data_IF_434202279329
#
_entry.id   IF_434202279329
#
_cell.length_a   1.000
_cell.length_b   1.000
_cell.length_c   1.000
_cell.angle_alpha   90.00
_cell.angle_beta   90.00
_cell.angle_gamma   90.00
#
_symmetry.space_group_name_H-M   'P 1'
#
loop_
_entity.id
_entity.type
_entity.pdbx_description
1 polymer ?
#
# COMPACT_ATOMS: atom_id res chain seq x y z
N UNK A 1 -5.72 -2.98 15.26
CA UNK A 1 -4.39 -3.21 13.79
C UNK A 1 -5.23 -2.60 13.15
N UNK A 2 -5.42 -1.71 12.10
CA UNK A 2 -5.83 -1.45 10.73
C UNK A 2 -4.40 -1.74 9.80
N UNK A 3 -5.35 -2.36 8.23
CA UNK A 3 -4.55 -2.35 7.67
C UNK A 3 -4.76 -1.72 6.40
N UNK A 4 -3.66 -0.97 5.57
CA UNK A 4 -3.87 -0.22 4.75
C UNK A 4 -3.13 -0.55 3.51
N UNK A 5 -4.03 -0.93 2.52
CA UNK A 5 -3.68 -1.52 1.23
C UNK A 5 -3.62 -0.47 0.37
N UNK A 6 -2.54 -0.26 -0.35
CA UNK A 6 -1.77 0.79 -1.68
C UNK A 6 -1.68 0.29 -2.83
N UNK A 7 -2.74 -0.07 -3.60
CA UNK A 7 -3.02 -0.51 -4.93
C UNK A 7 -2.70 0.63 -5.85
N UNK A 8 -1.72 0.33 -7.10
CA UNK A 8 -1.40 1.40 -7.98
C UNK A 8 -0.49 1.44 -9.16
N UNK A 9 -0.12 1.74 -9.65
CA UNK A 9 1.31 1.69 -10.68
C UNK A 9 2.48 1.68 -9.94
N UNK A 10 3.61 1.97 -11.06
CA UNK A 10 5.16 2.16 -10.39
C UNK A 10 5.25 3.27 -9.60
N UNK A 11 4.61 4.20 -9.41
CA UNK A 11 4.49 5.33 -8.75
C UNK A 11 4.45 4.57 -6.96
N UNK A 12 3.33 3.85 -6.93
CA UNK A 12 3.18 3.31 -5.47
C UNK A 12 4.19 2.23 -5.58
N UNK A 13 4.49 1.15 -6.58
CA UNK A 13 5.50 0.29 -6.29
C UNK A 13 6.58 1.17 -5.76
N UNK A 14 6.69 2.25 -6.01
CA UNK A 14 7.97 2.88 -5.91
C UNK A 14 8.95 2.52 -7.08
N UNK A 15 9.07 2.53 -7.79
CA UNK A 15 10.14 2.48 -9.36
C UNK A 15 10.92 3.70 -9.26
N UNK A 16 12.31 3.55 -9.24
CA UNK A 16 13.51 4.46 -9.23
C UNK A 16 13.77 4.70 -7.78
N UNK A 17 13.21 4.67 -6.58
CA UNK A 17 13.59 4.73 -5.39
C UNK A 17 14.25 3.37 -5.12
N UNK A 18 15.46 3.18 -5.51
CA UNK A 18 16.41 1.85 -5.24
C UNK A 18 16.69 2.03 -3.60
N UNK A 19 17.14 3.60 -3.11
CA UNK A 19 17.45 3.37 -1.87
C UNK A 19 16.43 3.28 -0.33
N UNK A 20 15.45 3.90 -0.51
CA UNK A 20 14.36 3.98 0.04
C UNK A 20 12.99 3.19 -0.12
N UNK A 21 13.06 2.79 -1.22
CA UNK A 21 11.55 1.26 -1.56
C UNK A 21 10.38 1.98 -2.32
N UNK A 22 10.72 3.38 -2.16
CA UNK A 22 9.48 4.79 -2.59
C UNK A 22 8.73 5.19 -1.26
N UNK A 23 7.30 5.98 -1.85
CA UNK A 23 6.99 6.58 -0.77
C UNK A 23 6.18 5.74 0.53
N UNK A 24 5.32 4.50 -0.28
CA UNK A 24 4.71 3.38 0.53
C UNK A 24 5.43 2.83 1.66
N UNK A 25 7.10 2.40 1.36
CA UNK A 25 7.83 2.10 2.11
C UNK A 25 8.17 2.72 2.89
N UNK A 26 8.37 4.25 2.80
CA UNK A 26 8.34 4.90 3.96
C UNK A 26 7.58 5.11 4.66
N UNK A 27 6.32 5.38 4.63
CA UNK A 27 5.26 5.59 5.22
C UNK A 27 5.27 3.87 6.20
N UNK A 28 5.14 2.73 5.90
CA UNK A 28 5.43 1.50 6.45
C UNK A 28 6.91 1.72 7.69
N UNK A 29 7.58 2.70 6.87
CA UNK A 29 9.05 2.49 8.05
C UNK A 29 8.11 3.63 9.28
N UNK A 30 7.78 4.79 9.10
CA UNK A 30 7.30 5.45 9.99
C UNK A 30 5.98 5.08 10.64
N UNK A 31 5.04 4.53 10.08
CA UNK A 31 3.82 3.77 10.73
C UNK A 31 4.80 2.64 11.94
N UNK A 32 5.25 2.01 11.93
CA UNK A 32 6.15 0.78 12.36
C UNK A 32 6.92 2.07 13.93
N UNK A 33 7.63 2.65 13.18
CA UNK A 33 8.35 3.59 14.22
C UNK A 33 7.18 4.32 15.19
N UNK A 34 6.69 4.93 14.80
CA UNK A 34 5.79 5.37 15.58
C UNK A 34 5.04 4.47 16.69
N UNK A 35 4.58 3.05 16.09
CA UNK A 35 3.91 1.98 16.86
C UNK A 35 5.08 2.12 17.75
N UNK A 36 6.50 1.89 17.70
CA UNK A 36 7.43 1.26 18.92
C UNK A 36 7.70 2.38 19.43
N UNK A 37 7.45 3.92 18.87
CA UNK A 37 7.98 4.27 19.93
C UNK A 37 6.95 5.50 20.86
N UNK A 38 5.84 5.83 20.29
CA UNK A 38 4.94 6.93 20.40
C UNK A 38 3.52 6.14 21.10
N UNK A 39 3.32 5.03 21.45
CA UNK A 39 2.35 4.55 22.13
C UNK A 39 1.06 4.72 21.13
N UNK A 40 1.29 4.77 19.96
CA UNK A 40 0.24 4.70 18.55
C UNK A 40 -0.24 3.67 18.25
N UNK A 41 -1.51 3.54 17.41
CA UNK A 41 -2.26 1.94 16.92
C UNK A 41 -1.24 1.79 16.31
N UNK A 42 -1.34 0.03 16.18
CA UNK A 42 -1.10 -0.11 15.37
C UNK A 42 -1.21 -0.33 13.89
N UNK A 43 -0.58 0.25 12.73
CA UNK A 43 -1.07 0.22 11.32
C UNK A 43 -0.21 -0.13 10.69
N UNK A 44 -0.80 -1.33 9.93
CA UNK A 44 0.29 -2.18 8.97
C UNK A 44 -0.26 -2.01 7.18
N UNK A 45 1.28 -1.29 6.71
CA UNK A 45 0.72 -0.87 5.41
C UNK A 45 1.23 -1.81 4.28
N UNK A 46 0.68 -2.09 3.93
CA UNK A 46 1.24 -3.24 2.47
C UNK A 46 1.18 -2.22 1.14
N UNK A 47 2.36 -2.34 0.24
CA UNK A 47 2.02 -1.68 -0.96
C UNK A 47 1.98 -3.17 -1.86
N UNK A 48 1.31 -2.86 -2.70
CA UNK A 48 0.44 -3.12 -4.09
C UNK A 48 0.56 -3.15 -4.98
N UNK A 49 1.46 -1.75 -5.44
CA UNK A 49 1.91 -1.29 -6.58
C UNK A 49 2.17 -2.08 -7.19
N UNK A 50 2.20 -2.06 -8.95
CA UNK A 50 2.79 -3.08 -9.63
C UNK A 50 3.07 -2.17 -10.93
N UNK A 51 4.37 -2.46 -11.26
CA UNK A 51 5.04 -1.46 -12.33
C UNK A 51 4.24 -1.54 -13.72
N UNK A 52 3.42 -0.71 -14.32
CA UNK A 52 2.64 -0.67 -15.38
C UNK A 52 1.32 -1.11 -14.90
N UNK A 53 1.02 -1.25 -13.90
CA UNK A 53 -0.68 -1.78 -13.81
C UNK A 53 -1.33 -0.50 -13.92
N UNK A 54 -2.61 -1.32 -14.85
CA UNK A 54 -3.79 -0.78 -15.12
C UNK A 54 -4.95 -1.18 -14.26
N UNK A 55 -6.27 -0.12 -14.47
CA UNK A 55 -7.08 -0.47 -13.91
C UNK A 55 -8.09 -1.57 -14.32
N UNK A 56 -8.16 -2.06 -15.54
CA UNK A 56 -8.24 -3.59 -15.89
C UNK A 56 -7.28 -4.61 -15.35
N UNK A 57 -5.88 -4.59 -14.86
CA UNK A 57 -5.47 -4.99 -14.03
C UNK A 57 -5.58 -5.09 -13.17
N UNK A 58 -5.88 -3.74 -12.31
CA UNK A 58 -6.09 -4.72 -10.62
C UNK A 58 -8.08 -5.14 -10.70
N UNK A 59 -8.55 -4.66 -11.59
CA UNK A 59 -10.27 -5.59 -11.30
C UNK A 59 -10.00 -7.24 -11.25
N UNK A 60 -9.02 -7.59 -11.92
CA UNK A 60 -8.78 -9.13 -11.95
C UNK A 60 -7.87 -9.42 -10.89
N UNK A 61 -7.40 -8.64 -10.11
CA UNK A 61 -6.81 -8.87 -9.16
C UNK A 61 -6.96 -8.85 -7.90
N UNK A 62 -7.87 -7.91 -7.83
CA UNK A 62 -8.11 -6.98 -6.16
C UNK A 62 -8.96 -7.86 -5.37
N UNK A 63 -9.75 -8.88 -5.58
CA UNK A 63 -10.42 -9.26 -4.66
C UNK A 63 -9.34 -10.93 -4.08
N UNK A 64 -8.57 -11.64 -4.70
CA UNK A 64 -7.11 -12.33 -4.25
C UNK A 64 -6.43 -11.44 -3.26
N UNK A 65 -5.92 -10.49 -3.59
CA UNK A 65 -4.98 -9.75 -3.33
C UNK A 65 -5.45 -9.23 -1.53
N UNK A 66 -6.46 -8.34 -1.54
CA UNK A 66 -7.36 -7.81 -0.74
C UNK A 66 -8.07 -8.70 0.56
N UNK A 67 -8.43 -9.87 -0.02
CA UNK A 67 -8.64 -11.01 0.79
C UNK A 67 -7.49 -11.78 1.73
N UNK A 68 -6.76 -12.31 0.96
CA UNK A 68 -5.20 -12.30 1.60
C UNK A 68 -4.09 -11.45 2.42
N UNK A 69 -4.68 -10.18 2.55
CA UNK A 69 -4.23 -8.97 3.56
C UNK A 69 -5.19 -8.08 4.64
N UNK A 70 -6.45 -8.34 3.90
CA UNK A 70 -7.39 -7.76 5.11
C UNK A 70 -7.69 -8.07 6.75
N UNK A 71 -7.51 -7.25 7.28
CA UNK A 71 -7.60 -7.19 8.80
C UNK A 71 -8.97 -7.59 9.37
N UNK A 72 -9.41 -8.65 10.18
CA UNK A 72 -10.72 -8.78 10.33
C UNK A 72 -11.44 -7.65 10.86
N UNK A 73 -10.65 -6.45 11.50
CA UNK A 73 -10.68 -5.20 12.06
C UNK A 73 -10.99 -3.71 11.32
N UNK A 74 -10.19 -3.10 11.25
CA UNK A 74 -10.51 -2.03 10.24
C UNK A 74 -9.08 -2.39 9.07
N UNK A 75 -10.31 -1.88 7.40
CA UNK A 75 -9.21 -1.76 6.34
C UNK A 75 -9.08 -0.69 5.68
N UNK A 76 -8.24 0.32 5.29
CA UNK A 76 -8.22 1.49 4.66
C UNK A 76 -7.81 0.61 3.14
N UNK A 77 -8.40 1.25 2.01
CA UNK A 77 -7.45 0.76 0.74
C UNK A 77 -7.73 2.26 -0.27
N UNK A 78 -6.32 2.02 -0.52
CA UNK A 78 -5.50 3.38 -1.43
C UNK A 78 -5.70 3.13 -2.64
N UNK A 79 -6.09 3.49 -3.94
CA UNK A 79 -6.23 3.37 -5.54
C UNK A 79 -5.60 4.68 -6.04
N UNK A 80 -4.19 4.41 -6.52
CA UNK A 80 -3.32 5.43 -6.44
C UNK A 80 -2.70 5.51 -7.59
N UNK A 81 -4.15 5.68 -8.84
CA UNK A 81 -3.55 5.52 -10.47
C UNK A 81 -3.54 6.90 -10.79
N UNK A 82 -2.89 6.68 -11.84
CA UNK A 82 -2.87 8.22 -12.63
C UNK A 82 -3.79 7.71 -13.81
N UNK A 83 -4.92 9.34 -13.59
CA UNK A 83 -6.03 9.67 -14.62
C UNK A 83 -5.23 10.32 -15.81
N UNK A 84 -4.86 9.47 -17.16
CA UNK A 84 -4.42 9.54 -18.09
C UNK A 84 -6.08 10.61 -19.07
N UNK A 85 -5.73 11.66 -19.01
CA UNK A 85 -6.63 12.67 -20.01
C UNK A 85 -6.51 13.00 -21.18
#
# INVERSE_FOLDING_TARGET
MTNCLFFGDSITYGVYDGILGGWVDNLKKYCHWRYCNDDSKEVSIFNMGIGGETTEGLIKRFDVEFVARKSPFDNLIFLCYHLIY
#
